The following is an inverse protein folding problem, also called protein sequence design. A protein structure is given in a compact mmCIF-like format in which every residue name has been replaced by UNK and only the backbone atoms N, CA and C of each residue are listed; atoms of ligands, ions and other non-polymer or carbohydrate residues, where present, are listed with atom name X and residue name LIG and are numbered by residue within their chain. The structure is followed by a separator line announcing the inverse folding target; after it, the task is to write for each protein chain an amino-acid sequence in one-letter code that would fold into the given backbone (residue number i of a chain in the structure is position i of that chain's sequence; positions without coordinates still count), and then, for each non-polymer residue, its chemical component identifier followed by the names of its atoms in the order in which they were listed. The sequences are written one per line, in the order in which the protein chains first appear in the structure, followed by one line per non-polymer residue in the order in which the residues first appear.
data_IF_965609171671
#
_entry.id   IF_965609171671
#
_cell.length_a   1.000
_cell.length_b   1.000
_cell.length_c   1.000
_cell.angle_alpha   90.00
_cell.angle_beta   90.00
_cell.angle_gamma   90.00
#
_symmetry.space_group_name_H-M   'P 1'
#
loop_
_entity.id
_entity.type
_entity.pdbx_description
1 polymer ?
#
# COMPACT_ATOMS: atom_id res chain seq x y z
N UNK A 1 -8.13 1.69 -3.57
CA UNK A 1 -8.34 0.55 -4.58
C UNK A 1 -7.20 0.41 -5.13
N UNK A 2 -6.40 -1.18 -4.93
CA UNK A 2 -5.36 -1.45 -5.91
C UNK A 2 -6.10 -2.70 -6.78
N UNK A 3 -6.00 -2.72 -8.09
CA UNK A 3 -5.82 -3.52 -9.18
C UNK A 3 -4.70 -4.41 -9.52
N UNK A 4 -4.52 -5.33 -8.79
CA UNK A 4 -3.09 -5.83 -9.01
C UNK A 4 -2.91 -6.51 -10.47
N UNK A 5 -1.97 -6.24 -11.26
CA UNK A 5 -1.90 -7.20 -12.50
C UNK A 5 -1.33 -8.87 -12.16
N UNK A 6 -2.82 -9.73 -12.77
CA UNK A 6 -2.19 -10.74 -12.50
C UNK A 6 -0.79 -11.71 -13.25
N UNK A 7 0.03 -10.85 -13.82
CA UNK A 7 0.91 -11.24 -14.59
C UNK A 7 2.22 -11.18 -14.16
N UNK A 8 2.10 -10.71 -12.83
CA UNK A 8 2.88 -10.72 -12.04
C UNK A 8 3.99 -11.63 -11.56
N UNK A 9 5.03 -12.32 -12.05
CA UNK A 9 5.96 -13.51 -12.00
C UNK A 9 5.92 -14.09 -10.47
N UNK A 10 6.14 -13.17 -9.54
CA UNK A 10 6.25 -13.54 -8.20
C UNK A 10 5.25 -12.79 -7.41
N UNK A 11 4.39 -12.32 -7.75
CA UNK A 11 2.89 -12.01 -7.60
C UNK A 11 2.56 -10.62 -6.23
N UNK A 12 3.98 -9.78 -6.60
CA UNK A 12 4.43 -8.97 -5.84
C UNK A 12 3.32 -7.92 -5.72
N UNK A 13 2.94 -7.22 -6.80
CA UNK A 13 1.31 -6.73 -6.72
C UNK A 13 0.22 -6.84 -6.26
N UNK A 14 0.39 -8.69 -6.06
CA UNK A 14 -0.81 -8.66 -4.88
C UNK A 14 -0.53 -8.75 -3.93
N UNK A 15 0.74 -8.77 -3.59
CA UNK A 15 1.02 -8.89 -1.63
C UNK A 15 1.07 -7.19 -1.25
N UNK A 16 1.76 -6.58 -2.45
CA UNK A 16 1.06 -5.09 -2.06
C UNK A 16 -0.19 -4.92 -1.82
N UNK A 17 -1.06 -4.88 -2.96
CA UNK A 17 -2.24 -4.49 -2.33
C UNK A 17 -3.24 -5.10 -1.34
N UNK A 18 -2.53 -7.10 -1.06
CA UNK A 18 -2.93 -7.20 0.42
C UNK A 18 -2.08 -6.54 1.46
N UNK A 19 -1.56 -6.25 1.24
CA UNK A 19 -1.16 -5.28 2.42
C UNK A 19 -1.56 -3.69 3.02
N UNK A 20 -2.01 -2.84 1.62
CA UNK A 20 -2.81 -1.77 1.66
C UNK A 20 -4.05 -1.91 2.17
N UNK A 21 -4.28 -3.65 1.78
CA UNK A 21 -6.06 -3.62 2.44
C UNK A 21 -6.23 -3.59 3.67
N UNK A 22 -5.12 -4.55 4.25
CA UNK A 22 -4.95 -4.51 5.62
C UNK A 22 -4.74 -3.47 6.05
N UNK A 23 -3.64 -2.70 6.01
CA UNK A 23 -2.76 -1.24 6.51
C UNK A 23 -4.37 0.02 6.09
N UNK A 24 -4.37 0.24 5.47
CA UNK A 24 -5.14 1.37 4.95
C UNK A 24 -6.71 1.04 4.79
N UNK A 25 -7.22 0.05 4.60
CA UNK A 25 -8.60 -0.63 4.21
C UNK A 25 -8.99 -0.06 3.05
N UNK A 26 -8.29 -0.52 1.96
CA UNK A 26 -7.99 -0.44 0.35
C UNK A 26 -8.64 -1.86 -0.04
N UNK A 27 -9.54 -1.49 -0.92
CA UNK A 27 -10.40 -2.35 -1.86
C UNK A 27 -9.07 -3.35 -2.48
N UNK A 28 -9.17 -4.41 -2.71
CA UNK A 28 -8.24 -5.17 -4.16
C UNK A 28 -9.96 -5.83 -5.13
N UNK A 29 -9.56 -5.49 -6.32
CA UNK A 29 -10.51 -5.62 -7.42
C UNK A 29 -9.35 -6.26 -8.58
N UNK A 30 -9.55 -8.29 -8.23
CA UNK A 30 -8.83 -8.87 -9.29
C UNK A 30 -9.07 -8.40 -10.51
N UNK A 31 -7.85 -9.01 -11.55
CA UNK A 31 -8.64 -8.95 -12.90
C UNK A 31 -9.73 -9.93 -13.65
N UNK A 32 -10.41 -11.02 -12.64
CA UNK A 32 -11.23 -11.90 -13.08
C UNK A 32 -12.46 -11.25 -12.28
N UNK A 33 -12.44 -10.42 -11.52
CA UNK A 33 -13.27 -9.38 -10.81
C UNK A 33 -13.53 -8.12 -11.72
N UNK A 34 -12.83 -7.87 -13.12
CA UNK A 34 -12.51 -6.04 -13.25
C UNK A 34 -13.06 -6.12 -14.77
N UNK A 35 -14.26 -5.42 -14.12
CA UNK A 35 -15.12 -5.04 -15.58
C UNK A 35 -15.64 -3.66 -15.60
N UNK A 36 -16.16 -2.62 -16.55
CA UNK A 36 -16.66 -1.49 -16.26
C UNK A 36 -17.46 -1.47 -15.50
N UNK A 37 -18.78 -2.47 -14.98
CA UNK A 37 -20.06 -2.55 -14.05
C UNK A 37 -18.98 -2.05 -12.75
N UNK A 38 -18.42 -3.41 -12.39
CA UNK A 38 -17.46 -3.80 -11.05
C UNK A 38 -16.88 -2.58 -10.51
N UNK A 39 -16.18 -2.34 -11.38
CA UNK A 39 -15.14 -1.29 -11.04
C UNK A 39 -15.73 0.40 -10.98
N UNK A 40 -17.17 0.53 -11.56
CA UNK A 40 -17.33 1.85 -11.34
C UNK A 40 -18.27 1.62 -10.16
N UNK A 41 -19.31 0.44 -9.67
CA UNK A 41 -19.61 0.54 -8.51
C UNK A 41 -18.69 0.37 -7.43
N UNK A 42 -17.66 -0.35 -7.25
CA UNK A 42 -17.01 -0.29 -6.44
C UNK A 42 -16.21 1.28 -6.14
N UNK A 43 -15.95 1.85 -7.12
CA UNK A 43 -15.75 3.57 -7.18
C UNK A 43 -17.17 4.21 -6.06
N UNK A 44 -18.21 3.93 -6.36
CA UNK A 44 -19.22 4.07 -6.23
C UNK A 44 -19.18 4.10 -4.54
N UNK A 45 -19.05 3.06 -4.57
CA UNK A 45 -19.43 2.49 -3.10
C UNK A 45 -19.01 3.07 -2.08
N UNK A 46 -17.56 3.60 -2.56
CA UNK A 46 -16.45 4.57 -1.63
C UNK A 46 -16.80 5.70 -2.20
N UNK A 47 -17.43 6.62 -2.95
CA UNK A 47 -17.17 7.83 -2.98
C UNK A 47 -18.61 8.02 -2.42
N UNK A 48 -19.37 7.15 -2.48
CA UNK A 48 -20.54 8.07 -1.47
C UNK A 48 -21.01 7.66 -0.46
N UNK A 49 -20.17 6.85 0.11
CA UNK A 49 -19.84 6.60 1.82
C UNK A 49 -18.64 7.64 2.37
N UNK A 50 -19.31 8.46 3.23
CA UNK A 50 -18.30 9.20 3.75
C UNK A 50 -17.68 8.50 4.98
N UNK A 51 -18.35 7.59 5.82
CA UNK A 51 -17.79 7.10 6.84
C UNK A 51 -17.03 6.16 6.30
N UNK A 52 -16.77 5.67 5.34
CA UNK A 52 -16.11 4.44 4.71
C UNK A 52 -14.62 5.41 4.43
N UNK A 53 -15.12 6.68 3.20
CA UNK A 53 -13.85 7.22 3.08
C UNK A 53 -12.94 7.60 4.28
N UNK A 54 -13.46 8.31 5.15
CA UNK A 54 -13.15 8.94 6.33
C UNK A 54 -12.23 7.68 7.14
N UNK A 55 -12.89 6.49 7.64
CA UNK A 55 -11.84 5.54 8.24
C UNK A 55 -10.65 4.92 7.10
N UNK A 56 -11.02 4.87 6.04
CA UNK A 56 -9.66 4.45 5.01
C UNK A 56 -8.96 5.86 5.10
N UNK A 57 -8.95 7.29 5.16
CA UNK A 57 -7.99 8.41 5.34
C UNK A 57 -7.52 7.97 6.53
N UNK A 58 -7.88 7.61 7.07
CA UNK A 58 -7.88 7.95 9.20
C UNK A 58 -6.62 6.56 8.67
N UNK A 59 -6.75 5.48 8.42
CA UNK A 59 -5.86 4.58 8.64
C UNK A 59 -4.66 4.58 7.45
N UNK A 60 -4.97 5.01 6.21
CA UNK A 60 -3.61 5.43 5.33
C UNK A 60 -2.75 6.62 5.98
N UNK A 61 -3.46 7.50 6.59
CA UNK A 61 -2.75 8.37 7.59
C UNK A 61 -1.75 7.86 8.57
N UNK A 62 -2.52 7.10 9.45
CA UNK A 62 -2.07 5.90 10.46
C UNK A 62 -0.76 5.21 10.05
N UNK A 63 -0.85 4.50 8.57
CA UNK A 63 0.27 3.62 7.98
C UNK A 63 1.25 4.40 7.18
N UNK A 64 1.23 5.46 7.09
CA UNK A 64 1.85 6.89 6.47
C UNK A 64 3.39 6.45 7.22
N UNK A 65 4.72 6.26 6.34
CA UNK A 65 6.04 6.68 7.22
C UNK A 65 6.26 7.76 6.63
N UNK A 66 6.07 9.16 7.09
CA UNK A 66 7.25 10.07 6.62
C UNK A 66 8.53 10.31 6.54
N UNK A 67 8.49 9.79 7.98
CA UNK A 67 10.34 9.85 8.01
C UNK A 67 10.79 8.48 7.23
N UNK A 68 10.73 7.62 6.31
CA UNK A 68 11.27 6.58 5.77
C UNK A 68 12.34 6.72 4.76
N UNK A 69 12.43 7.68 4.38
CA UNK A 69 13.54 8.00 3.56
C UNK A 69 14.74 8.54 4.64
N UNK A 70 14.76 9.05 5.98
CA UNK A 70 15.80 9.99 6.59
C UNK A 70 16.08 8.55 7.42
N UNK A 71 15.17 7.75 8.02
CA UNK A 71 15.45 6.36 8.92
C UNK A 71 16.02 5.70 8.00
N UNK A 72 15.98 5.68 6.91
CA UNK A 72 16.53 4.88 6.08
C UNK A 72 18.33 5.03 5.66
N UNK A 73 18.57 6.38 5.72
CA UNK A 73 19.97 6.66 5.56
C UNK A 73 20.39 7.18 6.87
N UNK A 74 20.14 6.96 8.22
CA UNK A 74 20.84 7.13 8.70
C UNK A 74 21.07 5.39 9.25
N UNK A 75 20.16 4.67 8.83
CA UNK A 75 20.64 3.13 9.20
C UNK A 75 21.88 2.84 8.08
N UNK A 76 21.99 3.59 6.86
CA UNK A 76 22.84 3.43 5.94
C UNK A 76 24.16 3.96 6.77
N UNK A 77 24.28 4.81 6.92
CA UNK A 77 25.23 5.73 7.50
C UNK A 77 26.07 4.83 9.06
N UNK A 78 25.36 4.46 10.21
CA UNK A 78 25.71 3.97 10.89
C UNK A 78 26.37 2.57 10.78
N UNK A 79 25.72 1.68 9.67
CA UNK A 79 26.27 0.65 8.92
C UNK A 79 27.81 0.69 8.31
N UNK A 80 28.09 1.64 7.51
CA UNK A 80 29.46 2.14 7.26
C UNK A 80 30.21 2.58 8.58
N UNK A 81 30.01 3.54 9.10
CA UNK A 81 30.50 3.73 10.10
C UNK A 81 30.94 2.46 11.46
N UNK A 82 30.29 1.58 11.49
CA UNK A 82 30.30 0.15 11.79
C UNK A 82 31.53 -1.10 11.41
N UNK A 83 31.10 -0.95 9.74
CA UNK A 83 32.23 -1.29 9.10
C UNK A 83 33.43 -0.79 9.45
N UNK A 84 33.71 0.65 9.27
CA UNK A 84 35.08 0.99 9.21
C UNK A 84 35.61 1.12 11.28
N UNK A 85 35.29 0.44 11.82
CA UNK A 85 35.10 0.80 13.45
C UNK A 85 35.90 -0.67 13.02
N UNK A 86 35.42 -1.57 12.65
CA UNK A 86 35.45 -3.28 12.39
C UNK A 86 37.04 -3.48 11.53
N UNK A 87 37.03 -2.73 11.07
CA UNK A 87 38.39 -2.82 9.65
C UNK A 87 39.43 -2.46 10.62
#
# INVERSE_FOLDING_TARGET
MQIPSPNDAEGHQFQNASLMADLAGSRILTEDELDSTTLRNAIKDIIDNDLLMAAMSDRALQAAKPNAGAEIAERVVALVELASVNA
#
